data_IF_038425408300
#
_entry.id   IF_038425408300
#
_cell.length_a   1.000
_cell.length_b   1.000
_cell.length_c   1.000
_cell.angle_alpha   90.00
_cell.angle_beta   90.00
_cell.angle_gamma   90.00
#
_symmetry.space_group_name_H-M   'P 1'
#
loop_
_entity.id
_entity.type
_entity.pdbx_description
1 polymer ?
#
# COMPACT_ATOMS: atom_id res chain seq x y z
N UNK A 1 29.82 5.37 -16.43
CA UNK A 1 28.45 5.93 -15.30
C UNK A 1 28.34 7.39 -15.06
N UNK A 2 28.92 7.89 -15.63
CA UNK A 2 28.37 9.84 -15.78
C UNK A 2 26.78 9.60 -16.09
N UNK A 3 26.25 8.79 -17.16
CA UNK A 3 24.90 9.12 -17.31
C UNK A 3 23.62 9.11 -16.44
N UNK A 4 24.17 8.28 -15.97
CA UNK A 4 22.97 7.36 -15.00
C UNK A 4 23.09 8.25 -13.78
N UNK A 5 24.02 8.50 -13.01
CA UNK A 5 24.15 9.59 -11.71
C UNK A 5 23.41 11.12 -12.31
N UNK A 6 24.30 11.56 -13.68
CA UNK A 6 23.15 12.66 -13.70
C UNK A 6 22.23 12.99 -13.87
N UNK A 7 21.42 11.56 -14.35
CA UNK A 7 19.87 11.52 -14.22
C UNK A 7 19.26 11.35 -13.62
N UNK A 8 20.21 10.51 -12.64
CA UNK A 8 19.47 10.26 -10.93
C UNK A 8 19.39 11.81 -10.38
N UNK A 9 20.75 12.44 -10.39
CA UNK A 9 20.79 13.88 -9.64
C UNK A 9 19.27 14.80 -10.47
N UNK A 10 19.34 15.40 -11.48
CA UNK A 10 18.11 15.71 -12.09
C UNK A 10 16.79 15.64 -11.74
N UNK A 11 16.34 14.00 -11.86
CA UNK A 11 15.31 13.46 -11.17
C UNK A 11 14.98 13.68 -9.70
N UNK A 12 15.85 13.33 -8.99
CA UNK A 12 15.96 14.01 -7.16
C UNK A 12 15.60 15.23 -7.09
N UNK A 13 16.47 16.25 -7.92
CA UNK A 13 15.92 17.38 -7.50
C UNK A 13 14.92 18.55 -7.94
N UNK A 14 14.09 17.42 -9.62
CA UNK A 14 12.94 17.48 -9.46
C UNK A 14 12.22 17.26 -8.95
N UNK A 15 12.10 15.81 -8.07
CA UNK A 15 11.26 15.62 -7.04
C UNK A 15 11.17 16.53 -5.89
N UNK A 16 12.06 16.94 -5.42
CA UNK A 16 12.31 17.54 -3.94
C UNK A 16 11.64 19.61 -4.33
N UNK A 17 11.53 19.89 -5.77
CA UNK A 17 11.46 21.08 -6.44
C UNK A 17 9.67 20.69 -6.36
N UNK A 18 9.32 19.54 -6.98
CA UNK A 18 7.49 19.24 -6.52
C UNK A 18 7.38 18.88 -5.22
N UNK A 19 7.73 18.70 -4.36
CA UNK A 19 7.62 18.03 -2.98
C UNK A 19 7.52 19.70 -2.26
N UNK A 20 8.54 20.64 -2.50
CA UNK A 20 8.40 21.71 -2.01
C UNK A 20 7.11 22.56 -2.64
N UNK A 21 7.21 22.47 -3.46
CA UNK A 21 5.53 23.31 -4.07
C UNK A 21 4.47 22.79 -3.69
N UNK A 22 4.05 21.61 -4.08
CA UNK A 22 2.90 20.23 -3.65
C UNK A 22 2.88 20.59 -1.72
N UNK A 23 3.67 20.59 -0.99
CA UNK A 23 3.33 20.76 0.28
C UNK A 23 3.51 22.46 1.13
N UNK A 24 4.15 23.53 0.24
CA UNK A 24 4.21 24.47 1.03
C UNK A 24 4.10 25.81 0.12
N UNK A 25 3.53 25.69 -1.05
CA UNK A 25 4.15 26.94 -2.24
C UNK A 25 2.53 26.85 -2.64
N UNK A 26 1.52 26.21 -2.76
CA UNK A 26 0.14 25.85 -3.58
C UNK A 26 -1.13 25.17 -2.40
N UNK A 27 -1.84 25.76 -2.67
CA UNK A 27 -3.04 25.33 -2.59
C UNK A 27 -3.76 24.22 -3.48
N UNK A 28 -3.52 22.60 -2.45
CA UNK A 28 -4.40 21.66 -2.88
C UNK A 28 -5.75 21.68 -3.12
N UNK A 29 -6.55 21.86 -4.15
CA UNK A 29 -8.01 21.58 -4.23
C UNK A 29 -8.36 20.40 -4.80
N UNK A 30 -7.52 19.61 -5.20
CA UNK A 30 -7.97 18.21 -5.82
C UNK A 30 -8.66 17.55 -4.81
N UNK A 31 -9.74 17.00 -4.52
CA UNK A 31 -10.54 16.33 -3.46
C UNK A 31 -10.08 15.33 -2.89
N UNK A 32 -9.53 14.51 -3.53
CA UNK A 32 -8.64 13.13 -3.60
C UNK A 32 -7.04 13.24 -3.22
N UNK A 33 -6.80 14.19 -3.25
CA UNK A 33 -5.24 14.21 -3.15
C UNK A 33 -4.98 14.54 -1.43
N UNK A 34 -3.93 13.44 -1.09
CA UNK A 34 -3.36 13.86 0.13
C UNK A 34 -1.50 14.05 0.25
N UNK A 35 -1.20 14.17 1.08
CA UNK A 35 0.49 14.11 1.69
C UNK A 35 0.43 13.41 3.38
N UNK A 36 0.75 11.75 2.29
CA UNK A 36 1.38 10.92 3.26
C UNK A 36 2.16 11.57 4.62
N UNK A 37 2.41 10.75 5.56
CA UNK A 37 3.55 11.62 6.71
C UNK A 37 5.10 10.82 6.44
N UNK A 38 5.71 11.27 6.87
CA UNK A 38 6.82 10.60 6.64
C UNK A 38 7.31 8.88 7.23
N UNK A 39 6.48 8.79 8.26
CA UNK A 39 6.67 7.25 8.61
C UNK A 39 5.61 6.50 7.71
N UNK A 40 5.16 6.96 6.97
CA UNK A 40 4.08 5.76 6.12
C UNK A 40 5.14 6.31 4.79
N UNK A 41 5.53 7.19 4.17
CA UNK A 41 6.39 6.69 3.52
C UNK A 41 7.94 6.15 3.41
N UNK A 42 7.69 6.19 4.89
CA UNK A 42 10.00 5.17 4.90
C UNK A 42 8.97 3.37 5.12
N UNK A 43 7.38 3.38 5.50
CA UNK A 43 6.95 1.97 5.45
C UNK A 43 7.18 1.43 3.94
N UNK A 44 6.35 2.74 3.21
CA UNK A 44 6.33 2.49 1.59
C UNK A 44 7.60 1.71 0.82
N UNK A 45 8.89 2.66 1.22
CA UNK A 45 10.14 2.03 0.52
C UNK A 45 10.96 1.16 1.12
N UNK A 46 10.11 0.99 2.59
CA UNK A 46 10.87 -0.62 3.34
C UNK A 46 11.01 -1.93 2.40
N UNK A 47 12.34 -2.48 2.63
CA UNK A 47 12.59 -4.21 2.42
C UNK A 47 11.24 -4.89 1.78
N UNK A 48 9.66 -4.86 2.91
CA UNK A 48 8.53 -5.16 3.24
C UNK A 48 8.10 -5.53 2.04
N UNK A 49 8.23 -4.11 0.99
CA UNK A 49 7.83 -3.95 -0.40
C UNK A 49 8.15 -4.79 -1.46
N UNK A 50 9.32 -5.07 -1.54
CA UNK A 50 9.90 -6.11 -1.78
C UNK A 50 9.92 -7.46 -1.90
N UNK A 51 8.75 -8.07 -0.94
CA UNK A 51 8.87 -9.86 -0.35
C UNK A 51 7.43 -9.81 -0.95
N UNK A 52 7.48 -11.08 -1.48
CA UNK A 52 6.42 -11.88 -1.80
C UNK A 52 5.49 -12.73 -0.45
N UNK A 53 4.26 -11.98 0.10
CA UNK A 53 3.67 -12.85 1.18
C UNK A 53 2.40 -13.14 0.50
N UNK A 54 2.21 -14.40 -0.50
CA UNK A 54 0.79 -14.86 -0.91
C UNK A 54 0.11 -15.33 0.00
N UNK A 55 -1.12 -15.34 -0.18
CA UNK A 55 -1.79 -16.17 0.80
C UNK A 55 -2.35 -17.46 -0.04
N UNK A 56 -2.71 -18.56 0.63
CA UNK A 56 -2.72 -19.75 -0.22
C UNK A 56 -4.26 -20.58 0.49
N UNK A 57 -4.82 -20.50 -0.01
CA UNK A 57 -6.29 -21.65 0.67
C UNK A 57 -6.19 -22.92 1.00
N UNK A 58 -6.17 -23.67 1.98
CA UNK A 58 -5.31 -25.25 2.03
C UNK A 58 -5.95 -25.62 3.67
N UNK A 59 -7.01 -26.97 3.20
CA UNK A 59 -8.00 -27.13 3.68
C UNK A 59 -8.56 -26.65 4.76
N UNK A 60 -9.44 -25.28 4.16
CA UNK A 60 -10.75 -24.21 4.41
C UNK A 60 -9.82 -23.13 5.28
N UNK A 61 -8.04 -22.78 5.59
CA UNK A 61 -7.68 -22.26 5.92
C UNK A 61 -6.73 -21.35 5.20
N UNK A 62 -6.83 -20.30 5.53
CA UNK A 62 -5.62 -19.23 4.61
C UNK A 62 -4.42 -18.93 5.25
N UNK A 63 -3.38 -19.38 4.78
CA UNK A 63 -2.22 -19.94 5.16
C UNK A 63 -1.04 -18.88 3.90
N UNK A 64 0.25 -18.21 4.71
CA UNK A 64 1.24 -17.89 3.90
C UNK A 64 2.03 -19.24 2.95
N UNK A 65 1.93 -18.85 1.40
CA UNK A 65 2.55 -19.77 0.79
C UNK A 65 4.06 -19.69 0.73
N UNK A 66 4.57 -18.58 1.03
CA UNK A 66 6.17 -18.54 1.21
C UNK A 66 6.95 -18.49 2.54
N UNK A 67 7.64 -19.03 2.46
CA UNK A 67 8.47 -18.38 4.32
C UNK A 67 9.34 -17.12 4.16
N UNK A 68 9.58 -16.66 5.52
CA UNK A 68 10.45 -16.19 5.80
C UNK A 68 9.93 -14.36 5.92
N UNK A 69 8.22 -14.31 6.40
CA UNK A 69 7.18 -13.84 5.97
C UNK A 69 6.85 -13.02 7.60
N UNK A 70 7.24 -13.81 8.74
CA UNK A 70 7.23 -13.27 9.90
C UNK A 70 6.82 -11.69 10.46
N UNK A 71 7.37 -10.81 9.90
CA UNK A 71 7.60 -9.16 10.15
C UNK A 71 6.28 -8.98 9.54
N UNK A 72 6.03 -9.51 8.17
CA UNK A 72 4.69 -9.07 7.26
C UNK A 72 3.56 -9.80 7.90
N UNK A 73 3.69 -10.60 8.22
CA UNK A 73 2.42 -11.54 8.43
C UNK A 73 2.06 -10.81 10.34
N UNK A 74 2.79 -10.27 10.79
CA UNK A 74 2.43 -9.81 12.30
C UNK A 74 2.16 -8.24 11.67
N UNK A 75 2.47 -7.24 11.15
CA UNK A 75 2.12 -6.06 10.70
C UNK A 75 0.79 -6.16 9.93
N UNK A 76 0.74 -7.18 9.15
CA UNK A 76 -0.84 -7.21 8.48
C UNK A 76 -1.87 -7.98 9.34
N UNK A 77 -1.62 -8.50 10.49
CA UNK A 77 -2.50 -8.90 11.48
C UNK A 77 -2.89 -8.23 12.39
N UNK A 78 -1.89 -6.93 12.83
CA UNK A 78 -1.97 -5.67 13.94
C UNK A 78 -2.84 -4.63 13.02
N UNK A 79 -2.51 -4.19 11.89
CA UNK A 79 -3.28 -3.54 10.85
C UNK A 79 -4.52 -4.21 10.65
N UNK A 80 -4.51 -5.30 10.64
CA UNK A 80 -6.50 -5.64 10.55
C UNK A 80 -6.96 -5.59 11.58
N UNK A 81 -6.84 -5.60 13.10
CA UNK A 81 -7.01 -5.38 14.59
C UNK A 81 -7.41 -3.85 14.34
N UNK A 82 -6.11 -2.54 14.18
CA UNK A 82 -6.60 -1.12 14.06
C UNK A 82 -7.57 -0.80 13.12
N UNK A 83 -7.53 -1.36 11.56
CA UNK A 83 -8.37 -0.74 10.87
C UNK A 83 -10.25 -1.54 10.95
N UNK A 84 -9.99 -2.85 11.70
CA UNK A 84 -11.52 -3.28 11.95
C UNK A 84 -11.81 -2.35 13.42
N UNK A 85 -11.27 -1.73 14.43
CA UNK A 85 -11.42 -0.88 15.15
C UNK A 85 -11.49 0.56 14.70
N UNK A 86 -10.96 1.26 14.01
CA UNK A 86 -11.30 2.20 13.25
C UNK A 86 -12.79 2.64 12.66
N UNK A 87 -12.72 1.73 11.55
CA UNK A 87 -14.22 1.55 10.90
C UNK A 87 -15.63 0.90 11.81
N UNK A 88 -15.12 0.63 12.73
CA UNK A 88 -16.21 -0.22 14.15
C UNK A 88 -16.86 -1.64 13.01
N UNK A 89 -15.79 -2.15 12.43
CA UNK A 89 -16.50 -3.66 12.07
C UNK A 89 -16.00 -4.87 11.99
N UNK A 90 -16.33 -6.06 11.53
CA UNK A 90 -16.32 -6.99 12.30
C UNK A 90 -14.71 -7.59 11.34
N UNK A 91 -14.55 -7.75 9.89
CA UNK A 91 -13.68 -8.18 9.49
C UNK A 91 -13.31 -6.83 8.40
N UNK A 92 -12.19 -6.55 8.40
CA UNK A 92 -11.31 -6.21 6.73
C UNK A 92 -10.34 -6.77 5.95
N UNK A 93 -10.33 -7.07 5.06
CA UNK A 93 -9.65 -7.20 3.51
C UNK A 93 -8.74 -6.24 3.28
N UNK A 94 -6.98 -6.02 3.91
CA UNK A 94 -5.97 -5.40 3.32
C UNK A 94 -5.52 -5.71 1.96
N UNK A 95 -5.75 -6.27 1.41
CA UNK A 95 -4.48 -6.70 0.34
C UNK A 95 -5.16 -6.18 -1.45
N UNK A 96 -6.59 -5.30 -1.00
CA UNK A 96 -7.01 -4.62 -2.04
C UNK A 96 -5.96 -3.50 -2.28
N UNK A 97 -5.21 -2.88 -3.67
CA UNK A 97 -3.99 -1.85 -3.42
C UNK A 97 -4.22 -1.06 -4.11
N UNK A 98 -6.14 -1.14 -4.06
CA UNK A 98 -6.72 0.35 -5.04
C UNK A 98 -7.95 -0.08 -5.02
N UNK A 99 -8.94 1.42 -4.54
CA UNK A 99 -10.45 1.02 -4.46
C UNK A 99 -11.12 0.55 -5.72
N UNK A 100 -10.94 0.50 -6.54
CA UNK A 100 -11.21 -0.22 -8.08
C UNK A 100 -10.90 -1.57 -7.53
N UNK A 101 -9.58 -2.36 -7.66
CA UNK A 101 -9.80 -4.02 -7.26
C UNK A 101 -10.24 -4.13 -6.17
N UNK A 102 -10.61 -3.18 -4.79
CA UNK A 102 -11.17 -3.95 -4.09
C UNK A 102 -13.25 -3.74 -4.45
N UNK A 103 -13.91 -2.95 -5.28
CA UNK A 103 -14.88 -2.97 -5.89
C UNK A 103 -14.87 -4.12 -6.68
N UNK A 104 -13.57 -4.54 -7.51
CA UNK A 104 -13.53 -6.02 -8.11
C UNK A 104 -13.99 -6.90 -7.40
N UNK A 105 -13.19 -7.29 -5.83
CA UNK A 105 -13.26 -8.34 -5.28
C UNK A 105 -14.27 -8.56 -4.56
N UNK A 106 -14.78 -7.29 -4.30
CA UNK A 106 -16.48 -7.61 -3.63
C UNK A 106 -17.82 -8.15 -5.06
N UNK A 107 -17.51 -7.38 -5.77
CA UNK A 107 -18.21 -7.84 -7.06
C UNK A 107 -18.38 -9.81 -7.61
N UNK A 108 -16.99 -9.64 -7.84
CA UNK A 108 -16.73 -11.26 -8.11
C UNK A 108 -17.12 -12.29 -7.15
N UNK A 109 -17.03 -11.70 -5.93
CA UNK A 109 -17.72 -12.37 -4.82
C UNK A 109 -19.17 -12.67 -4.19
N UNK A 110 -19.70 -11.98 -4.83
CA UNK A 110 -21.72 -11.54 -4.61
C UNK A 110 -22.33 -11.86 -5.29
N UNK A 111 -21.57 -11.71 -6.65
CA UNK A 111 -22.23 -11.93 -7.93
C UNK A 111 -22.45 -13.49 -8.83
N UNK A 112 -23.06 -14.19 -9.18
CA UNK A 112 -22.68 -15.02 -10.25
C UNK A 112 -22.93 -14.64 -11.65
N UNK A 113 -21.61 -14.76 -11.73
CA UNK A 113 -21.16 -14.67 -13.49
C UNK A 113 -22.23 -15.85 -14.40
N UNK A 114 -22.61 -15.44 -15.20
CA UNK A 114 -23.64 -15.89 -16.18
C UNK A 114 -22.76 -16.13 -17.38
#
# INVERSE_FOLDING_TARGET
>A
MSKLSEKIKNLVARIEKNNLWRQTECINLIPSETTPSHLVKLCEISDPAGRYAEHRTMKGKEIYFYQGIGFISEVEEELRKEMAQYFDCPRVELRPISGQMANEVVFKAVVKFI
#
